data_IF_835753602991
#
_entry.id   IF_835753602991
#
_cell.length_a   1.000
_cell.length_b   1.000
_cell.length_c   1.000
_cell.angle_alpha   90.00
_cell.angle_beta   90.00
_cell.angle_gamma   90.00
#
_symmetry.space_group_name_H-M   'P 1'
#
loop_
_entity.id
_entity.type
_entity.pdbx_description
1 polymer ?
#
# COMPACT_ATOMS: atom_id res chain seq x y z
N UNK A 1 33.85 12.98 1.14
CA UNK A 1 33.28 13.61 0.78
C UNK A 1 31.69 12.62 1.62
N UNK A 2 31.24 13.01 2.91
CA UNK A 2 30.83 12.44 4.27
C UNK A 2 29.70 12.96 3.96
N UNK A 3 28.62 13.70 3.09
CA UNK A 3 27.73 14.52 3.32
C UNK A 3 26.53 13.51 3.30
N UNK A 4 25.23 14.41 4.42
CA UNK A 4 24.30 13.47 4.36
C UNK A 4 23.51 13.44 2.99
N UNK A 5 23.61 13.86 2.09
CA UNK A 5 22.98 14.23 1.03
C UNK A 5 23.59 12.72 -0.10
N UNK A 6 24.73 13.33 -0.06
CA UNK A 6 25.59 11.42 -0.59
C UNK A 6 25.31 10.60 0.21
N UNK A 7 25.23 10.53 0.93
CA UNK A 7 24.54 9.20 1.86
C UNK A 7 23.51 8.77 1.28
N UNK A 8 22.18 9.52 0.79
CA UNK A 8 20.74 9.45 0.61
C UNK A 8 20.66 8.83 -1.02
N UNK A 9 21.67 9.32 -1.55
CA UNK A 9 21.76 9.05 -2.78
C UNK A 9 22.15 7.05 -3.33
N UNK A 10 22.91 7.02 -1.99
CA UNK A 10 24.17 5.80 -2.21
C UNK A 10 22.67 4.86 -1.31
N UNK A 11 21.21 5.52 -1.10
CA UNK A 11 20.34 4.09 0.00
C UNK A 11 20.40 4.51 1.33
N UNK A 12 21.27 5.00 1.98
CA UNK A 12 21.68 4.99 3.14
C UNK A 12 20.03 5.71 4.30
N UNK A 13 19.64 4.91 5.04
CA UNK A 13 18.28 5.12 5.55
C UNK A 13 18.28 6.21 6.20
N UNK A 14 18.69 6.68 7.33
CA UNK A 14 19.34 7.28 7.97
C UNK A 14 19.59 9.03 7.65
N UNK A 15 20.49 8.99 6.39
CA UNK A 15 20.51 9.96 5.91
C UNK A 15 19.15 10.60 4.70
N UNK A 16 18.75 9.43 4.39
CA UNK A 16 17.24 9.58 3.24
C UNK A 16 16.23 10.24 4.79
N UNK A 17 16.28 9.52 5.18
CA UNK A 17 15.10 10.19 6.50
C UNK A 17 15.69 11.43 7.23
N UNK A 18 16.76 11.95 7.42
CA UNK A 18 16.99 13.35 7.70
C UNK A 18 16.77 14.12 6.38
N UNK A 19 17.02 13.97 5.17
CA UNK A 19 16.76 14.82 4.11
C UNK A 19 15.26 14.80 3.70
N UNK A 20 14.38 13.63 3.80
CA UNK A 20 12.94 14.08 4.05
C UNK A 20 12.49 15.08 5.04
N UNK A 21 12.85 14.74 6.21
CA UNK A 21 12.75 15.34 7.60
C UNK A 21 12.94 17.12 7.42
N UNK A 22 13.96 17.39 6.73
CA UNK A 22 14.31 18.99 6.81
C UNK A 22 12.91 19.59 5.55
N UNK A 23 11.94 18.71 4.79
CA UNK A 23 10.80 19.68 4.22
C UNK A 23 9.39 18.78 4.86
N UNK A 24 9.43 17.78 5.69
CA UNK A 24 8.44 17.42 6.62
C UNK A 24 8.08 17.93 7.73
N UNK A 25 9.39 18.15 8.30
CA UNK A 25 9.03 19.10 9.64
C UNK A 25 8.52 20.02 9.82
N UNK A 26 8.58 21.37 8.97
CA UNK A 26 7.98 22.44 8.67
C UNK A 26 6.92 22.37 8.35
N UNK A 27 5.84 21.62 8.03
CA UNK A 27 4.61 21.01 7.89
C UNK A 27 3.81 20.39 8.85
N UNK A 28 4.67 20.12 9.73
CA UNK A 28 4.23 19.38 10.97
C UNK A 28 4.26 18.17 11.26
N UNK A 29 4.97 17.04 10.15
CA UNK A 29 4.86 15.67 10.40
C UNK A 29 6.91 15.51 10.66
N UNK A 30 6.69 14.30 10.71
CA UNK A 30 8.45 13.62 10.55
C UNK A 30 8.01 12.09 9.94
N UNK A 31 9.16 11.88 9.43
CA UNK A 31 9.56 10.51 8.88
C UNK A 31 10.46 9.56 9.38
N UNK A 32 10.14 8.40 9.51
CA UNK A 32 11.22 7.43 10.13
C UNK A 32 11.18 6.34 8.52
N UNK A 33 12.15 5.96 7.83
CA UNK A 33 12.70 5.46 6.58
C UNK A 33 13.40 4.06 7.36
N UNK A 34 12.85 3.07 6.83
CA UNK A 34 13.91 1.43 6.96
C UNK A 34 13.50 1.05 5.62
N UNK A 35 14.87 -0.33 5.34
CA UNK A 35 14.96 -1.10 3.87
C UNK A 35 15.22 -2.47 4.08
N UNK A 36 14.39 -3.34 3.43
CA UNK A 36 14.18 -4.33 3.42
C UNK A 36 14.60 -5.16 1.78
N UNK A 37 15.90 -5.05 2.10
CA UNK A 37 16.32 -5.67 0.61
C UNK A 37 16.09 -4.18 -0.43
N UNK A 38 15.56 -4.50 -1.32
CA UNK A 38 15.03 -3.33 -2.36
C UNK A 38 14.01 -2.55 -2.28
N UNK A 39 13.04 -3.13 -0.96
CA UNK A 39 12.08 -2.22 -0.79
C UNK A 39 12.13 -1.29 0.73
N UNK A 40 12.32 0.24 0.20
CA UNK A 40 12.16 1.29 1.12
C UNK A 40 10.73 1.72 1.92
N UNK A 41 10.70 1.71 3.18
CA UNK A 41 9.22 2.17 3.61
C UNK A 41 9.81 3.25 4.37
N UNK A 42 8.54 4.14 4.16
CA UNK A 42 8.81 5.44 4.70
C UNK A 42 7.62 5.61 5.53
N UNK A 43 7.74 5.55 7.05
CA UNK A 43 6.71 6.18 7.81
C UNK A 43 6.15 7.52 8.53
N UNK A 44 5.91 7.93 7.89
CA UNK A 44 5.40 9.51 8.55
C UNK A 44 4.07 9.41 9.48
N UNK A 45 4.86 10.01 10.26
CA UNK A 45 4.10 10.64 11.91
C UNK A 45 3.27 11.84 11.81
N UNK A 46 2.43 12.30 11.94
CA UNK A 46 1.85 13.99 12.46
C UNK A 46 0.99 13.95 13.80
N UNK A 47 0.63 15.35 14.67
CA UNK A 47 -0.71 15.34 15.70
C UNK A 47 -1.97 15.10 14.73
N UNK A 48 -2.00 14.85 14.03
CA UNK A 48 -3.33 14.56 13.29
C UNK A 48 -3.02 13.48 11.97
N UNK A 49 -3.87 12.39 11.61
CA UNK A 49 -3.57 11.77 10.40
C UNK A 49 -2.93 12.74 9.53
N UNK A 50 -2.41 12.40 8.54
CA UNK A 50 -1.45 13.32 7.47
C UNK A 50 -2.19 13.08 6.21
N UNK A 51 -2.16 13.85 5.41
CA UNK A 51 -3.15 14.15 3.80
C UNK A 51 -2.60 12.79 3.40
N UNK A 52 -3.16 12.16 2.48
CA UNK A 52 -2.23 11.22 1.84
C UNK A 52 -1.60 11.35 0.46
N UNK A 53 -2.55 12.72 -0.03
CA UNK A 53 -2.20 12.55 -1.35
C UNK A 53 -0.65 13.96 -1.63
N UNK A 54 -0.82 14.59 -0.52
CA UNK A 54 -0.05 15.58 -0.11
C UNK A 54 1.16 15.54 0.29
N UNK A 55 1.49 14.21 1.15
CA UNK A 55 2.71 14.03 1.64
C UNK A 55 3.27 12.89 0.46
N UNK A 56 2.17 11.99 0.06
CA UNK A 56 2.91 11.17 -1.17
C UNK A 56 3.75 12.10 -2.02
N UNK A 57 2.83 13.24 -2.75
CA UNK A 57 3.52 13.81 -3.36
C UNK A 57 4.82 14.27 -3.25
N UNK A 58 4.97 15.10 -2.00
CA UNK A 58 6.18 15.70 -1.52
C UNK A 58 7.55 14.53 -1.75
N UNK A 59 6.96 13.61 -1.03
CA UNK A 59 7.95 12.18 -0.35
C UNK A 59 8.16 11.73 -1.89
N UNK A 60 7.08 11.49 -3.13
CA UNK A 60 7.64 11.05 -4.26
C UNK A 60 8.92 11.71 -5.37
N UNK A 61 8.27 13.60 -4.95
CA UNK A 61 9.31 14.49 -5.49
C UNK A 61 10.79 14.54 -4.93
N UNK A 62 10.96 14.26 -3.40
CA UNK A 62 12.05 14.29 -2.74
C UNK A 62 12.46 13.08 -3.00
N UNK A 63 12.17 11.84 -3.33
CA UNK A 63 12.87 10.61 -3.25
C UNK A 63 13.36 10.40 -5.18
N UNK A 64 12.88 11.20 -5.88
CA UNK A 64 12.96 10.97 -7.36
C UNK A 64 14.22 12.20 -7.21
N UNK A 65 14.42 13.05 -7.00
CA UNK A 65 15.35 13.71 -6.66
C UNK A 65 16.58 13.37 -6.45
N UNK A 66 16.53 12.12 -5.47
CA UNK A 66 17.73 11.12 -5.05
C UNK A 66 18.26 10.10 -5.64
N UNK A 67 17.40 9.63 -6.54
CA UNK A 67 17.98 9.15 -8.26
C UNK A 67 18.51 7.62 -7.67
N UNK A 68 17.79 7.01 -6.38
CA UNK A 68 17.99 5.78 -5.72
C UNK A 68 17.86 4.26 -6.39
N UNK A 69 19.02 4.11 -7.46
CA UNK A 69 18.55 3.00 -8.20
C UNK A 69 18.11 1.92 -8.02
N UNK A 70 18.62 1.36 -6.51
CA UNK A 70 18.14 -0.01 -5.74
C UNK A 70 16.98 -0.18 -5.50
N UNK A 71 16.35 1.05 -5.37
CA UNK A 71 14.89 0.59 -4.67
C UNK A 71 14.20 0.28 -5.89
N UNK A 72 13.51 -1.12 -5.84
CA UNK A 72 12.36 -1.64 -6.39
C UNK A 72 11.18 -0.79 -6.32
N UNK A 73 10.99 -1.28 -4.98
CA UNK A 73 9.54 -1.04 -4.45
C UNK A 73 9.72 0.38 -2.88
N UNK A 74 8.79 1.47 -3.52
CA UNK A 74 8.71 2.50 -2.12
C UNK A 74 7.41 2.63 -1.20
N UNK A 75 7.31 2.23 -0.19
CA UNK A 75 6.26 2.09 0.56
C UNK A 75 5.94 3.56 1.35
N UNK A 76 4.89 4.29 1.22
CA UNK A 76 4.54 5.53 2.42
C UNK A 76 3.50 4.88 3.68
N UNK A 77 3.76 4.77 4.41
CA UNK A 77 2.59 4.81 5.50
C UNK A 77 2.45 5.77 6.58
N UNK A 78 0.95 6.35 6.85
CA UNK A 78 0.78 7.70 7.07
C UNK A 78 0.12 7.17 8.51
N UNK A 79 0.56 7.83 9.53
CA UNK A 79 -0.17 7.82 10.55
C UNK A 79 -0.27 9.02 11.97
N UNK A 80 -1.21 8.87 12.88
CA UNK A 80 -0.77 9.90 13.86
C UNK A 80 -0.30 9.44 14.70
N UNK A 81 0.68 10.40 15.36
CA UNK A 81 1.51 10.20 16.34
C UNK A 81 0.51 9.31 17.39
N UNK A 82 1.62 8.26 18.43
CA UNK A 82 0.70 7.45 19.43
C UNK A 82 0.02 6.27 18.66
N UNK A 83 -0.45 6.49 17.24
CA UNK A 83 -1.24 5.53 16.70
C UNK A 83 -0.49 3.76 16.25
N UNK A 84 -0.88 2.47 16.94
CA UNK A 84 0.03 1.41 16.46
C UNK A 84 -0.03 1.09 14.82
N UNK A 85 -0.90 1.81 14.37
CA UNK A 85 -1.10 1.27 12.91
C UNK A 85 -1.36 2.46 11.89
N UNK A 86 -0.68 1.94 10.98
CA UNK A 86 -1.11 2.83 9.79
C UNK A 86 -2.42 3.44 9.37
N UNK A 87 -2.78 4.79 9.29
CA UNK A 87 -4.09 5.33 8.51
C UNK A 87 -4.10 4.73 6.73
N UNK A 88 -3.20 5.13 6.62
CA UNK A 88 -3.14 4.79 5.06
C UNK A 88 -1.87 3.89 5.01
N UNK A 89 -1.57 2.84 3.55
CA UNK A 89 -0.19 3.20 2.84
C UNK A 89 -0.70 3.07 1.04
N UNK A 90 0.61 3.83 1.31
CA UNK A 90 0.47 3.97 -0.64
C UNK A 90 2.09 3.68 -0.89
N UNK A 91 2.21 2.80 -2.05
CA UNK A 91 3.15 2.35 -2.83
C UNK A 91 3.74 2.68 -4.25
N UNK A 92 4.67 2.85 -4.50
CA UNK A 92 5.36 3.15 -5.76
C UNK A 92 6.17 2.37 -5.95
N UNK A 93 6.04 2.15 -7.37
CA UNK A 93 7.46 1.16 -8.08
C UNK A 93 8.56 2.09 -8.90
N UNK A 94 9.46 1.40 -9.18
CA UNK A 94 10.63 1.91 -9.37
C UNK A 94 10.80 1.15 -10.66
N UNK A 95 10.88 1.80 -12.17
CA UNK A 95 10.79 1.03 -13.35
C UNK A 95 11.99 2.52 -13.85
N UNK A 96 12.96 1.62 -14.56
CA UNK A 96 14.07 2.65 -14.94
C UNK A 96 14.19 3.61 -14.55
N UNK A 97 14.69 3.70 -13.85
CA UNK A 97 14.60 4.82 -12.47
C UNK A 97 14.11 5.98 -12.20
N UNK A 98 12.66 5.43 -13.00
CA UNK A 98 11.29 6.11 -12.56
C UNK A 98 10.08 5.79 -11.40
N UNK A 99 9.95 6.33 -10.47
CA UNK A 99 8.75 6.06 -9.09
C UNK A 99 7.48 6.13 -10.15
N UNK A 100 6.65 5.08 -9.81
CA UNK A 100 5.54 5.36 -10.84
C UNK A 100 4.42 4.36 -9.45
N UNK A 101 3.06 5.65 -9.39
CA UNK A 101 2.01 4.78 -8.05
C UNK A 101 1.94 3.36 -8.39
N UNK A 102 2.01 2.77 -7.61
CA UNK A 102 1.56 0.89 -7.55
C UNK A 102 -0.22 0.50 -8.22
N UNK A 103 -0.98 1.83 -8.11
CA UNK A 103 -2.05 2.03 -8.76
C UNK A 103 -1.92 2.00 -10.25
N UNK A 104 -0.82 2.34 -10.93
CA UNK A 104 -0.88 2.27 -12.13
C UNK A 104 0.20 1.47 -13.17
N UNK A 105 0.38 0.65 -12.14
CA UNK A 105 1.21 -0.78 -12.57
C UNK A 105 0.91 -1.77 -12.03
N UNK A 106 0.35 -2.81 -13.23
CA UNK A 106 0.10 -3.91 -12.88
C UNK A 106 0.87 -4.52 -11.82
N UNK A 107 0.57 -4.73 -10.90
CA UNK A 107 1.12 -5.61 -9.58
C UNK A 107 1.19 -6.82 -9.68
N UNK A 108 0.60 -7.47 -10.17
CA UNK A 108 0.75 -8.83 -10.94
C UNK A 108 2.11 -9.15 -11.89
N UNK A 109 2.67 -7.81 -12.16
CA UNK A 109 4.01 -8.47 -12.74
C UNK A 109 5.69 -8.67 -11.51
N UNK A 110 5.21 -7.96 -10.43
CA UNK A 110 6.39 -8.05 -9.68
C UNK A 110 6.76 -9.25 -8.61
N UNK A 111 6.18 -9.98 -8.90
CA UNK A 111 6.30 -11.46 -8.00
C UNK A 111 6.16 -12.48 -9.27
N UNK A 112 6.86 -13.49 -9.28
CA UNK A 112 6.85 -14.67 -9.89
C UNK A 112 5.79 -15.53 -9.62
N UNK A 113 4.64 -15.90 -10.59
CA UNK A 113 3.41 -16.18 -10.04
C UNK A 113 3.13 -17.60 -9.19
N UNK A 114 4.43 -17.84 -8.53
CA UNK A 114 4.20 -19.02 -7.28
C UNK A 114 4.27 -18.26 -5.77
N UNK A 115 4.74 -16.77 -5.72
CA UNK A 115 5.24 -16.16 -4.85
C UNK A 115 4.16 -14.89 -3.67
N UNK A 116 2.79 -14.52 -4.76
CA UNK A 116 2.22 -13.46 -4.21
C UNK A 116 1.02 -14.19 -3.41
N UNK A 117 1.10 -15.52 -3.80
CA UNK A 117 -0.37 -16.22 -2.99
C UNK A 117 0.37 -16.57 -1.29
N UNK A 118 1.64 -16.94 -1.01
CA UNK A 118 2.02 -17.35 -0.03
C UNK A 118 2.45 -16.03 0.48
N UNK A 119 2.90 -15.10 0.32
CA UNK A 119 3.54 -13.61 0.60
C UNK A 119 1.58 -13.30 1.56
N UNK A 120 0.70 -13.05 0.65
CA UNK A 120 -0.38 -12.64 0.82
C UNK A 120 -1.28 -13.62 2.34
N UNK A 121 -1.30 -15.17 2.39
CA UNK A 121 -1.30 -15.73 3.21
C UNK A 121 -0.74 -15.60 4.75
N UNK A 122 0.52 -14.70 4.62
CA UNK A 122 1.19 -14.29 5.46
C UNK A 122 1.13 -13.17 6.37
N UNK A 123 0.27 -12.29 5.22
CA UNK A 123 -0.56 -11.14 5.47
C UNK A 123 0.64 -9.77 5.30
N UNK A 124 1.29 -10.13 4.23
CA UNK A 124 1.94 -8.84 3.08
C UNK A 124 1.03 -8.02 2.56
N UNK A 125 0.45 -6.91 2.78
CA UNK A 125 -0.46 -6.18 2.48
C UNK A 125 -0.17 -5.94 0.89
N UNK A 126 1.38 -5.61 0.65
CA UNK A 126 1.60 -5.52 -1.14
C UNK A 126 1.15 -6.99 -1.59
N UNK A 127 1.51 -7.88 -1.57
CA UNK A 127 1.09 -9.56 -1.98
C UNK A 127 -0.85 -9.68 -1.87
N UNK A 128 -1.03 -8.80 -0.36
CA UNK A 128 -3.24 -8.76 -0.97
C UNK A 128 -2.69 -7.57 -1.63
N UNK A 129 -2.91 -6.66 -2.25
CA UNK A 129 -3.35 -5.87 -3.06
C UNK A 129 -2.54 -6.01 -4.75
N UNK A 130 -1.39 -7.40 -4.79
CA UNK A 130 -1.45 -7.31 -6.08
C UNK A 130 -2.31 -8.68 -6.25
N UNK A 131 -2.50 -9.43 -5.12
CA UNK A 131 -3.53 -10.32 -5.64
C UNK A 131 -5.06 -9.90 -6.13
N UNK A 132 -5.35 -9.14 -4.99
CA UNK A 132 -6.97 -8.25 -5.54
C UNK A 132 -6.73 -7.78 -6.86
N UNK A 133 -5.91 -7.17 -7.15
CA UNK A 133 -5.71 -6.39 -8.50
C UNK A 133 -5.88 -7.07 -9.52
N UNK A 134 -4.72 -8.47 -9.44
CA UNK A 134 -5.29 -9.33 -10.31
C UNK A 134 -6.54 -10.41 -10.76
N UNK A 135 -7.05 -10.41 -9.50
CA UNK A 135 -8.40 -10.61 -9.39
C UNK A 135 -9.42 -9.70 -10.00
N UNK A 136 -9.27 -8.19 -9.75
CA UNK A 136 -10.11 -7.47 -10.50
C UNK A 136 -10.11 -7.40 -11.81
N UNK A 137 -8.66 -7.22 -12.26
CA UNK A 137 -7.84 -7.45 -13.88
C UNK A 137 -9.13 -8.13 -14.70
N UNK A 138 -9.22 -8.96 -14.07
CA UNK A 138 -10.08 -10.04 -14.64
C UNK A 138 -11.47 -9.52 -15.38
N UNK A 139 -11.50 -8.44 -14.47
CA UNK A 139 -12.96 -7.72 -14.97
C UNK A 139 -12.72 -6.18 -15.50
N UNK A 140 -11.75 -5.86 -15.50
CA UNK A 140 -10.95 -4.52 -15.99
C UNK A 140 -11.15 -3.65 -14.71
N UNK A 141 -11.05 -3.98 -13.93
CA UNK A 141 -11.42 -2.97 -12.58
C UNK A 141 -10.56 -2.51 -11.94
N UNK A 142 -10.13 -1.77 -10.99
CA UNK A 142 -8.78 -1.34 -10.28
C UNK A 142 -8.57 -1.44 -9.18
N UNK A 143 -8.30 -1.35 -7.71
CA UNK A 143 -8.27 -1.16 -6.43
C UNK A 143 -7.49 -0.74 -5.50
N UNK A 144 -7.81 0.06 -4.69
CA UNK A 144 -6.81 0.25 -3.72
C UNK A 144 -6.88 -0.30 -2.67
N UNK A 145 -5.99 -1.07 -1.77
CA UNK A 145 -5.83 -1.86 -0.96
C UNK A 145 -5.33 -1.12 0.92
N UNK A 146 -6.17 -1.27 1.78
CA UNK A 146 -5.49 -0.46 2.84
C UNK A 146 -5.78 -1.88 3.78
N UNK A 147 -4.79 -2.13 5.10
CA UNK A 147 -5.06 -2.88 5.99
C UNK A 147 -5.49 -2.01 7.47
N UNK A 148 -6.20 -1.58 7.94
CA UNK A 148 -6.66 -1.07 9.38
C UNK A 148 -7.18 -1.77 10.10
N UNK A 149 -6.61 -2.41 11.30
CA UNK A 149 -7.05 -2.94 12.59
C UNK A 149 -7.64 -4.66 12.05
N UNK A 150 -6.90 -5.63 11.24
CA UNK A 150 -7.42 -6.43 10.88
C UNK A 150 -8.53 -6.77 9.57
N UNK A 151 -9.07 -5.08 9.48
CA UNK A 151 -9.56 -5.02 8.27
C UNK A 151 -9.29 -4.32 7.20
N UNK A 152 -9.12 -5.50 5.76
CA UNK A 152 -8.76 -5.14 4.67
C UNK A 152 -9.96 -4.32 3.94
N UNK A 153 -9.46 -3.00 3.52
CA UNK A 153 -9.94 -1.82 2.77
C UNK A 153 -10.01 -2.11 1.23
N UNK A 154 -10.78 -2.33 0.61
CA UNK A 154 -10.62 -2.22 -0.53
C UNK A 154 -11.54 -1.78 -1.49
N UNK A 155 -10.86 -0.66 -1.77
CA UNK A 155 -11.89 0.20 -2.40
C UNK A 155 -11.44 0.19 -4.13
N UNK A 156 -12.72 0.01 -4.90
CA UNK A 156 -12.61 -0.43 -6.21
C UNK A 156 -13.06 1.01 -6.87
N UNK A 157 -12.01 1.27 -7.46
CA UNK A 157 -12.34 2.27 -8.66
C UNK A 157 -13.20 1.87 -9.77
N UNK A 158 -14.49 2.12 -9.66
CA UNK A 158 -15.16 2.17 -11.23
C UNK A 158 -16.66 3.18 -11.73
N UNK A 159 -16.99 3.30 -12.70
CA UNK A 159 -17.76 3.79 -13.27
C UNK A 159 -19.08 3.46 -13.55
N UNK A 160 -19.18 1.82 -13.37
CA UNK A 160 -19.81 0.56 -13.59
C UNK A 160 -20.48 0.58 -12.79
N UNK A 161 -22.20 0.19 -12.81
CA UNK A 161 -23.19 -0.77 -11.71
C UNK A 161 -21.74 -1.35 -11.21
N UNK A 162 -21.62 -1.91 -9.77
CA UNK A 162 -21.55 -3.01 -9.06
C UNK A 162 -22.43 -4.06 -8.54
N UNK A 163 -23.64 -4.46 -8.57
CA UNK A 163 -23.98 -5.25 -8.02
C UNK A 163 -23.38 -5.79 -6.66
N UNK A 164 -23.61 -4.95 -5.51
CA UNK A 164 -22.87 -5.30 -4.20
C UNK A 164 -23.33 -7.13 -3.73
N UNK A 165 -24.52 -7.19 -3.87
CA UNK A 165 -25.31 -8.11 -3.38
C UNK A 165 -24.60 -9.40 -4.09
N UNK A 166 -24.51 -9.47 -5.33
CA UNK A 166 -23.77 -10.53 -6.13
C UNK A 166 -22.29 -10.84 -6.02
N UNK A 167 -21.61 -9.50 -5.90
CA UNK A 167 -20.42 -9.12 -6.16
C UNK A 167 -19.19 -9.35 -5.22
N UNK A 168 -19.95 -8.82 -3.71
CA UNK A 168 -19.37 -8.50 -2.71
C UNK A 168 -19.07 -10.32 -1.89
N UNK A 169 -19.83 -11.12 -2.23
CA UNK A 169 -19.46 -12.58 -1.40
C UNK A 169 -18.79 -13.18 -2.54
N UNK A 170 -18.93 -13.16 -4.11
CA UNK A 170 -17.55 -13.90 -4.84
C UNK A 170 -16.54 -13.33 -4.56
N UNK A 171 -16.50 -12.48 -4.72
CA UNK A 171 -15.06 -11.59 -4.69
C UNK A 171 -14.66 -11.95 -3.19
N UNK A 172 -14.86 -12.06 -1.69
CA UNK A 172 -14.59 -12.80 -0.27
C UNK A 172 -14.37 -13.81 -0.52
N UNK A 173 -14.94 -14.49 -1.37
CA UNK A 173 -14.62 -16.14 -1.10
C UNK A 173 -13.36 -16.64 -2.25
N UNK A 174 -12.99 -15.60 -3.46
CA UNK A 174 -12.13 -15.72 -4.09
C UNK A 174 -10.58 -15.35 -2.53
N UNK A 175 -11.24 -13.80 -1.95
CA UNK A 175 -10.09 -13.81 -0.98
C UNK A 175 -10.13 -15.09 0.24
N UNK A 176 -11.11 -15.99 0.28
CA UNK A 176 -10.97 -16.41 1.45
C UNK A 176 -9.46 -17.29 1.26
N UNK A 177 -8.77 -17.69 -0.05
CA UNK A 177 -7.55 -18.54 -0.03
C UNK A 177 -6.38 -17.53 -0.09
N UNK A 178 -6.64 -16.83 0.25
CA UNK A 178 -5.49 -15.67 0.86
C UNK A 178 -5.85 -14.95 2.36
N UNK A 179 -6.96 -16.12 2.84
CA UNK A 179 -7.14 -15.14 4.37
C UNK A 179 -5.90 -15.55 5.44
N UNK A 180 -5.38 -14.67 5.85
CA UNK A 180 -4.31 -15.06 6.74
C UNK A 180 -4.81 -14.13 8.13
N UNK A 181 -4.38 -14.94 9.63
CA UNK A 181 -4.53 -14.37 10.48
C UNK A 181 -4.63 -12.54 11.00
N UNK A 182 -3.74 -11.91 10.15
CA UNK A 182 -4.25 -10.65 10.09
C UNK A 182 -4.85 -9.75 9.32
N UNK A 183 -6.06 -10.51 9.36
CA UNK A 183 -6.71 -9.89 8.01
C UNK A 183 -8.08 -11.10 8.30
N UNK A 184 -8.88 -10.22 9.42
CA UNK A 184 -10.69 -10.68 9.61
C UNK A 184 -11.62 -10.19 8.90
N UNK A 185 -11.85 -9.21 8.84
CA UNK A 185 -13.03 -8.31 7.61
C UNK A 185 -12.50 -7.63 6.71
N UNK A 186 -13.19 -7.82 5.37
CA UNK A 186 -13.50 -7.31 4.53
C UNK A 186 -14.36 -6.27 4.32
N UNK A 187 -13.69 -5.00 4.27
CA UNK A 187 -14.32 -4.05 3.50
C UNK A 187 -14.60 -3.37 2.22
N UNK A 188 -15.38 -3.44 1.32
CA UNK A 188 -15.50 -3.12 0.17
C UNK A 188 -16.14 -1.86 -0.15
N UNK A 189 -15.48 -1.11 -0.97
CA UNK A 189 -16.34 0.06 -1.41
C UNK A 189 -16.16 0.13 -2.51
N UNK A 190 -16.98 1.17 -3.30
CA UNK A 190 -16.65 1.44 -4.61
C UNK A 190 -16.48 3.19 -4.33
N UNK A 191 -15.71 3.64 -5.92
CA UNK A 191 -15.45 4.94 -6.06
C UNK A 191 -15.65 5.16 -7.54
N UNK A 192 -16.44 6.14 -7.41
CA UNK A 192 -16.42 6.64 -8.96
C UNK A 192 -14.78 7.41 -9.20
N UNK A 193 -13.78 7.27 -10.30
CA UNK A 193 -13.08 7.96 -10.77
C UNK A 193 -13.07 9.58 -10.31
N UNK A 194 -14.43 10.32 -9.98
CA UNK A 194 -14.89 11.71 -10.50
C UNK A 194 -15.08 11.92 -9.04
N UNK A 195 -15.06 11.57 -7.93
CA UNK A 195 -15.84 11.69 -6.60
C UNK A 195 -14.81 11.08 -5.57
N UNK A 196 -14.46 11.89 -4.26
CA UNK A 196 -12.80 11.85 -3.48
C UNK A 196 -13.70 10.86 -2.54
N UNK A 197 -15.13 10.30 -2.20
CA UNK A 197 -15.45 9.93 -1.12
C UNK A 197 -15.99 8.49 -1.71
N UNK A 198 -15.51 7.18 -1.34
CA UNK A 198 -16.01 6.34 -1.82
C UNK A 198 -16.90 5.74 -0.64
N UNK A 199 -17.71 4.90 -1.19
CA UNK A 199 -18.99 4.13 -0.76
C UNK A 199 -19.02 2.94 -0.44
N UNK A 200 -19.44 2.41 0.79
CA UNK A 200 -18.89 0.98 1.23
C UNK A 200 -20.40 0.11 0.64
N UNK A 201 -19.88 -0.83 0.12
CA UNK A 201 -20.95 -1.58 -0.30
C UNK A 201 -21.57 -2.72 0.61
N UNK A 202 -20.30 -3.49 1.31
CA UNK A 202 -20.79 -4.68 2.13
C UNK A 202 -19.01 -4.73 3.00
N UNK A 203 -19.48 -5.17 4.74
CA UNK A 203 -18.37 -5.58 5.33
C UNK A 203 -18.60 -7.20 5.53
N UNK A 204 -17.62 -7.95 5.33
CA UNK A 204 -17.65 -9.40 5.49
C UNK A 204 -16.71 -10.10 5.87
N UNK A 205 -17.04 -11.16 7.00
CA UNK A 205 -16.19 -11.55 7.99
C UNK A 205 -15.24 -12.95 6.87
N UNK A 206 -13.61 -12.52 7.16
CA UNK A 206 -13.18 -13.25 6.43
C UNK A 206 -13.00 -14.69 7.13
N UNK A 207 -13.39 -15.92 7.12
CA UNK A 207 -13.05 -17.15 7.55
C UNK A 207 -11.70 -17.49 7.50
N UNK A 208 -11.01 -17.23 8.67
CA UNK A 208 -9.69 -17.94 8.64
C UNK A 208 -9.63 -19.60 8.16
N UNK A 209 -8.78 -19.96 7.39
CA UNK A 209 -8.96 -21.42 7.09
C UNK A 209 -8.12 -22.02 8.18
N UNK A 210 -8.72 -22.32 9.63
CA UNK A 210 -7.92 -22.93 10.76
C UNK A 210 -7.44 -24.41 10.07
N UNK A 211 -6.42 -24.61 10.15
CA UNK A 211 -5.48 -25.95 9.67
C UNK A 211 -6.14 -27.42 10.26
N UNK A 212 -6.54 -27.93 8.66
CA UNK A 212 -6.49 -29.16 8.93
C UNK A 212 -5.27 -29.67 9.62
N UNK A 213 -5.44 -30.11 10.53
CA UNK A 213 -4.40 -31.24 10.99
C UNK A 213 -4.70 -32.27 11.13
N UNK A 214 -4.12 -32.92 9.93
CA UNK A 214 -3.22 -34.45 9.77
C UNK A 214 -2.44 -34.62 10.53
#
# INVERSE_FOLDING_TARGET
>A
MTGVLHQAHRGNTEAIATFLNRHLRPQGACARVSRQGDRLQVLIESVDVPDQKHFCDVIFKELQYLVIKEIRLLQIYGRRMGDDAAAWTQSFMSREGRLLPASDIVITQLFGDGDIVAQAREGDVVAISAYINRILSERHLKAHVNLKDQDLQVIIETSEFLDGPEFCPEFANRLSDIASPKVQNLSLYKQKSTTATPFLMQTLALKNQSKVRY
#
